data_IF_624475051359
#
_entry.id   IF_624475051359
#
_cell.length_a   1.000
_cell.length_b   1.000
_cell.length_c   1.000
_cell.angle_alpha   90.00
_cell.angle_beta   90.00
_cell.angle_gamma   90.00
#
_symmetry.space_group_name_H-M   'P 1'
#
loop_
_entity.id
_entity.type
_entity.pdbx_description
1 polymer ?
#
# COMPACT_ATOMS: atom_id res chain seq x y z
N UNK A 1 2.23 -6.17 13.24
CA UNK A 1 1.23 -6.66 12.27
C UNK A 1 0.41 -6.35 11.30
N UNK A 2 -0.45 -5.63 12.39
CA UNK A 2 -1.75 -4.34 11.81
C UNK A 2 -0.82 -3.56 10.98
N UNK A 3 -0.22 -2.73 11.71
CA UNK A 3 0.65 -1.76 10.79
C UNK A 3 0.88 -1.75 9.41
N UNK A 4 1.31 -3.68 8.75
CA UNK A 4 1.73 -3.82 7.44
C UNK A 4 0.17 -3.83 6.45
N UNK A 5 -0.84 -4.35 7.53
CA UNK A 5 -1.72 -4.60 6.90
C UNK A 5 -2.81 -3.09 6.90
N UNK A 6 -2.62 -2.45 7.61
CA UNK A 6 -3.18 -0.72 6.87
C UNK A 6 -2.23 -0.28 6.21
N UNK A 7 -0.85 -0.57 6.11
CA UNK A 7 0.12 0.27 5.03
C UNK A 7 -0.23 -0.47 3.98
N UNK A 8 -1.01 -1.99 3.26
CA UNK A 8 -0.91 -2.17 1.71
C UNK A 8 -2.52 -1.69 1.72
N UNK A 9 -3.36 -1.41 2.96
CA UNK A 9 -4.86 -0.97 2.66
C UNK A 9 -3.99 0.63 1.87
N UNK A 10 -3.41 1.30 2.28
CA UNK A 10 -3.03 2.96 2.40
C UNK A 10 -2.65 3.04 0.81
N UNK A 11 -1.49 1.58 0.22
CA UNK A 11 -1.28 1.76 -1.21
C UNK A 11 -2.38 1.13 -2.25
N UNK A 12 -3.89 1.08 -1.80
CA UNK A 12 -5.10 0.72 -2.55
C UNK A 12 -5.39 2.05 -2.48
N UNK A 13 -5.80 2.72 -1.63
CA UNK A 13 -6.23 3.97 -1.39
C UNK A 13 -5.46 5.07 -1.89
N UNK A 14 -4.22 4.96 -2.02
CA UNK A 14 -3.49 5.55 -3.02
C UNK A 14 -3.52 6.08 -4.57
N UNK A 15 -3.61 4.61 -5.44
CA UNK A 15 -4.20 4.39 -6.36
C UNK A 15 -5.81 4.93 -6.61
N UNK A 16 -6.17 4.24 -5.39
CA UNK A 16 -7.90 5.05 -5.75
C UNK A 16 -7.94 6.56 -5.91
N UNK A 17 -7.19 7.48 -5.06
CA UNK A 17 -7.01 8.60 -4.76
C UNK A 17 -6.64 9.42 -6.37
N UNK A 18 -5.40 8.68 -6.99
CA UNK A 18 -4.92 9.12 -8.29
C UNK A 18 -5.58 9.11 -9.31
N UNK A 19 -6.74 7.36 -9.31
CA UNK A 19 -7.59 7.77 -10.55
C UNK A 19 -8.67 8.55 -10.47
N UNK A 20 -9.16 8.73 -9.01
CA UNK A 20 -10.10 9.79 -8.79
C UNK A 20 -9.60 11.35 -9.14
N UNK A 21 -8.25 11.69 -9.41
CA UNK A 21 -7.71 13.20 -9.28
C UNK A 21 -7.96 13.04 -11.16
N UNK A 22 -7.03 11.77 -11.72
CA UNK A 22 -7.31 11.92 -13.36
C UNK A 22 -8.03 12.04 -13.62
N UNK A 23 -9.45 11.13 -13.31
CA UNK A 23 -11.06 11.29 -13.94
C UNK A 23 -11.52 12.52 -13.81
N UNK A 24 -11.40 13.45 -12.94
CA UNK A 24 -12.22 14.31 -11.94
C UNK A 24 -11.49 15.37 -12.89
N UNK A 25 -10.25 15.72 -13.63
CA UNK A 25 -9.92 17.04 -13.47
C UNK A 25 -8.46 16.63 -14.50
N UNK A 26 -8.25 18.25 -15.05
CA UNK A 26 -7.09 18.43 -16.11
C UNK A 26 -5.84 18.75 -15.37
N UNK A 27 -5.95 17.51 -13.79
CA UNK A 27 -4.77 18.13 -13.33
C UNK A 27 -3.40 17.79 -13.47
N UNK A 28 -2.44 18.90 -13.59
CA UNK A 28 -1.21 18.46 -13.89
C UNK A 28 -0.71 17.43 -12.95
N UNK A 29 0.21 16.49 -12.99
CA UNK A 29 0.54 15.38 -12.74
C UNK A 29 1.50 15.84 -11.14
N UNK A 30 1.91 16.62 -11.23
CA UNK A 30 2.20 17.60 -10.09
C UNK A 30 1.84 17.97 -9.04
N UNK A 31 0.35 18.48 -9.48
CA UNK A 31 -0.82 18.78 -8.20
C UNK A 31 -1.51 17.62 -7.88
N UNK A 32 -1.52 16.29 -8.18
CA UNK A 32 -1.57 14.89 -7.94
C UNK A 32 -0.83 14.78 -6.82
N UNK A 33 0.78 15.11 -6.99
CA UNK A 33 1.60 14.21 -5.86
C UNK A 33 1.27 15.49 -4.97
N UNK A 34 1.31 17.05 -5.01
CA UNK A 34 1.00 17.84 -3.86
C UNK A 34 -0.05 17.43 -3.20
N UNK A 35 -0.86 16.90 -3.78
CA UNK A 35 -1.96 16.68 -2.97
C UNK A 35 -1.95 14.99 -1.82
N UNK A 36 -1.57 14.05 -2.59
CA UNK A 36 -1.25 13.19 -2.00
C UNK A 36 -0.24 13.17 -0.76
N UNK A 37 1.05 14.28 -1.44
CA UNK A 37 2.09 14.38 0.27
C UNK A 37 1.24 15.20 1.30
N UNK A 38 0.01 16.26 0.82
CA UNK A 38 -0.59 16.79 1.45
C UNK A 38 -1.66 16.34 2.46
N UNK A 39 -2.19 15.02 2.12
CA UNK A 39 -3.32 14.34 2.69
C UNK A 39 -2.74 13.33 4.01
N UNK A 40 -3.14 13.46 5.03
CA UNK A 40 -2.90 13.20 6.50
C UNK A 40 -2.58 11.17 6.46
N UNK A 41 -3.45 10.95 5.51
CA UNK A 41 -3.88 9.08 5.89
C UNK A 41 -2.71 8.79 5.11
N UNK A 42 -1.36 9.76 4.24
CA UNK A 42 -0.46 9.04 3.69
C UNK A 42 0.64 9.40 4.02
N UNK A 43 0.52 9.89 5.46
CA UNK A 43 1.51 10.48 6.66
C UNK A 43 3.01 9.51 6.75
N UNK A 44 2.36 8.06 6.38
CA UNK A 44 3.11 6.84 6.64
C UNK A 44 4.26 6.38 5.49
N UNK A 45 3.68 7.16 4.48
CA UNK A 45 4.75 7.28 3.05
C UNK A 45 5.42 8.61 3.14
N UNK A 46 6.37 8.71 4.05
CA UNK A 46 7.16 9.94 3.95
C UNK A 46 7.50 10.31 3.07
N UNK A 47 8.30 9.40 1.86
CA UNK A 47 8.88 9.70 0.56
C UNK A 47 7.95 10.36 -0.58
N UNK A 48 6.51 10.40 -0.18
CA UNK A 48 5.78 11.62 -1.18
C UNK A 48 5.78 12.77 -0.19
N UNK A 49 6.53 13.32 0.40
CA UNK A 49 7.18 14.57 0.52
C UNK A 49 8.67 14.81 -0.03
N UNK A 50 8.50 15.96 -0.76
CA UNK A 50 9.19 16.36 -1.63
C UNK A 50 9.39 15.43 -3.01
N UNK A 51 8.50 14.27 -3.40
CA UNK A 51 8.68 13.22 -4.62
C UNK A 51 8.12 14.36 -5.75
N UNK A 52 8.88 14.19 -6.48
CA UNK A 52 9.08 15.31 -7.92
C UNK A 52 9.48 14.02 -8.98
N UNK A 53 7.93 14.51 -9.73
CA UNK A 53 7.90 13.55 -10.77
C UNK A 53 8.74 13.60 -11.52
N UNK A 54 9.71 14.38 -12.20
CA UNK A 54 10.60 14.56 -12.95
C UNK A 54 11.82 13.98 -12.38
N UNK A 55 11.76 12.99 -10.94
CA UNK A 55 13.28 12.26 -10.56
C UNK A 55 12.74 10.98 -10.24
N UNK A 56 13.50 9.89 -9.97
CA UNK A 56 13.19 8.86 -9.38
C UNK A 56 13.15 9.02 -7.79
N UNK A 57 11.80 8.36 -7.65
CA UNK A 57 11.49 8.29 -6.20
C UNK A 57 11.99 6.78 -5.32
N UNK A 58 12.38 7.18 -4.49
CA UNK A 58 13.15 6.29 -3.84
C UNK A 58 11.54 5.80 -2.65
N UNK A 59 11.05 4.81 -3.39
CA UNK A 59 10.26 4.47 -2.43
C UNK A 59 10.15 3.88 -1.16
N UNK A 60 9.72 3.95 -0.07
CA UNK A 60 10.16 3.23 1.27
C UNK A 60 8.69 2.93 1.48
N UNK A 61 7.79 2.04 1.60
CA UNK A 61 6.22 1.67 2.24
C UNK A 61 6.55 0.42 3.01
N UNK A 62 7.98 0.12 3.59
CA UNK A 62 8.21 -0.61 4.94
C UNK A 62 7.05 -2.00 4.93
N UNK A 63 6.78 -2.24 3.28
CA UNK A 63 6.21 -3.60 2.89
C UNK A 63 7.53 -5.06 2.66
N UNK A 64 7.33 -5.21 0.90
CA UNK A 64 8.39 -5.67 0.31
C UNK A 64 8.94 -5.00 -0.56
N UNK A 65 10.13 -5.55 -0.64
CA UNK A 65 10.63 -4.60 -1.70
C UNK A 65 10.10 -4.64 -2.94
N UNK A 66 9.11 -5.90 -3.87
CA UNK A 66 8.45 -5.75 -4.64
C UNK A 66 7.50 -4.80 -4.50
N UNK A 67 6.81 -4.51 -3.55
CA UNK A 67 5.71 -3.64 -3.34
C UNK A 67 6.29 -2.00 -3.07
N UNK A 68 7.55 -1.66 -3.51
CA UNK A 68 8.27 -0.53 -3.14
C UNK A 68 9.01 -0.37 -4.79
N UNK A 69 8.81 -1.37 -5.26
CA UNK A 69 9.84 -1.44 -6.77
C UNK A 69 8.08 -1.07 -8.33
N UNK A 70 6.71 -1.69 -7.31
CA UNK A 70 5.85 -1.73 -8.04
C UNK A 70 4.95 -0.29 -7.68
N UNK A 71 5.48 0.30 -6.68
CA UNK A 71 5.29 1.79 -6.15
C UNK A 71 6.02 2.82 -6.95
N UNK A 72 7.15 2.49 -7.09
CA UNK A 72 7.85 3.75 -7.96
C UNK A 72 8.04 3.58 -9.38
N UNK A 73 8.05 2.46 -9.91
CA UNK A 73 7.49 2.44 -10.97
C UNK A 73 6.10 2.91 -11.81
N UNK A 74 5.19 2.79 -10.74
CA UNK A 74 3.85 3.61 -11.22
C UNK A 74 4.01 5.36 -10.91
N UNK A 75 4.90 5.93 -9.90
CA UNK A 75 4.67 6.92 -9.92
C UNK A 75 6.05 7.43 -10.90
N UNK A 76 6.59 7.02 -11.29
CA UNK A 76 7.79 7.56 -12.46
C UNK A 76 6.90 7.11 -13.57
N UNK A 77 5.77 6.35 -13.75
CA UNK A 77 5.12 6.67 -15.22
C UNK A 77 3.91 7.23 -15.09
N UNK A 78 3.70 7.70 -14.17
CA UNK A 78 2.51 8.89 -13.76
C UNK A 78 3.17 10.25 -14.98
N UNK A 79 1.89 10.38 -15.23
CA UNK A 79 2.16 12.06 -16.20
C UNK A 79 3.05 11.98 -17.34
N UNK A 80 3.52 10.49 -17.71
CA UNK A 80 3.79 10.44 -19.09
C UNK A 80 3.32 9.70 -20.23
N UNK A 81 1.96 9.21 -19.91
CA UNK A 81 1.59 9.50 -21.20
C UNK A 81 0.14 10.09 -21.50
N UNK A 82 -0.50 10.03 -22.78
CA UNK A 82 -2.16 10.36 -22.30
C UNK A 82 -3.07 9.93 -21.48
N UNK A 83 -4.42 10.53 -21.26
CA UNK A 83 -4.92 10.50 -20.01
C UNK A 83 -5.56 8.78 -20.03
N UNK A 84 -6.32 8.61 -21.49
CA UNK A 84 -6.51 7.00 -21.27
C UNK A 84 -5.50 5.80 -20.84
N UNK A 85 -4.34 5.90 -21.64
CA UNK A 85 -3.12 4.86 -20.95
C UNK A 85 -2.99 5.70 -19.73
N UNK A 86 -2.81 6.79 -18.84
CA UNK A 86 -2.70 6.94 -17.67
C UNK A 86 -3.74 6.13 -16.51
N UNK A 87 -4.87 6.10 -17.16
CA UNK A 87 -5.69 5.52 -16.51
C UNK A 87 -5.90 3.92 -16.34
N UNK A 88 -5.42 3.48 -17.29
CA UNK A 88 -5.33 2.03 -17.46
C UNK A 88 -3.79 1.83 -16.35
N UNK A 89 -3.12 2.52 -16.84
CA UNK A 89 -2.20 2.09 -16.09
C UNK A 89 -2.29 2.25 -14.38
N UNK A 90 -3.04 3.17 -13.86
CA UNK A 90 -3.40 3.52 -12.99
C UNK A 90 -4.30 2.22 -12.43
N UNK A 91 -5.47 1.60 -13.07
CA UNK A 91 -6.60 0.36 -12.92
C UNK A 91 -5.48 -0.68 -12.81
N UNK A 92 -4.42 -0.79 -13.26
CA UNK A 92 -3.71 -1.65 -13.25
C UNK A 92 -2.62 -1.85 -11.82
N UNK A 93 -1.89 -0.73 -11.34
CA UNK A 93 -1.71 -0.41 -9.79
C UNK A 93 -2.54 -0.84 -9.15
N UNK A 94 -3.89 -0.39 -8.91
CA UNK A 94 -4.91 -0.28 -8.33
C UNK A 94 -5.63 -1.86 -8.32
N UNK A 95 -5.52 -2.81 -9.05
CA UNK A 95 -5.51 -4.14 -9.04
C UNK A 95 -4.03 -4.87 -8.40
N UNK A 96 -3.14 -4.66 -8.50
CA UNK A 96 -2.09 -5.09 -8.00
C UNK A 96 -2.13 -4.63 -6.89
N UNK A 97 -1.94 -3.53 -5.76
CA UNK A 97 -2.15 -3.02 -4.50
C UNK A 97 -3.97 -3.83 -3.56
N UNK A 98 -4.71 -3.94 -4.34
CA UNK A 98 -5.49 -5.29 -3.83
C UNK A 98 -5.23 -6.48 -3.84
N UNK A 99 -4.77 -7.04 -5.04
CA UNK A 99 -4.12 -8.63 -4.47
C UNK A 99 -3.40 -8.07 -3.62
N UNK A 100 -2.47 -7.47 -2.96
CA UNK A 100 -1.57 -7.52 -1.61
C UNK A 100 -1.75 -7.48 -0.74
N UNK A 101 -3.24 -6.09 -0.79
CA UNK A 101 -3.85 -6.05 0.41
C UNK A 101 -4.30 -7.39 0.77
N UNK A 102 -5.04 -8.18 0.26
CA UNK A 102 -5.45 -9.36 0.60
C UNK A 102 -4.92 -10.46 1.13
N UNK A 103 -3.42 -10.40 0.50
CA UNK A 103 -2.65 -11.43 0.82
C UNK A 103 -1.79 -10.95 2.26
N UNK A 104 -1.90 -9.55 2.53
CA UNK A 104 -1.47 -9.25 3.76
C UNK A 104 -2.59 -9.77 4.51
N UNK A 105 -3.55 -9.36 4.51
CA UNK A 105 -4.88 -9.94 4.98
C UNK A 105 -5.17 -11.39 5.73
N UNK A 106 -4.96 -11.96 4.58
CA UNK A 106 -4.85 -13.67 4.77
C UNK A 106 -3.70 -14.11 6.05
N UNK A 107 -2.64 -13.50 5.66
CA UNK A 107 -1.61 -13.65 6.76
C UNK A 107 -1.84 -13.46 8.00
N UNK A 108 -2.04 -11.82 8.24
CA UNK A 108 -2.63 -11.13 9.39
C UNK A 108 -3.90 -12.44 10.11
N UNK A 109 -4.76 -12.99 9.15
CA UNK A 109 -5.60 -13.81 9.84
C UNK A 109 -4.72 -15.26 10.32
N UNK A 110 -4.45 -15.56 9.34
CA UNK A 110 -3.35 -17.45 9.58
C UNK A 110 -2.88 -17.08 10.83
N UNK A 111 -1.74 -16.11 10.74
CA UNK A 111 -1.32 -15.69 11.99
C UNK A 111 -1.57 -15.48 13.49
N UNK A 112 -2.59 -15.33 13.79
CA UNK A 112 -3.66 -14.67 14.54
C UNK A 112 -4.34 -16.21 15.04
N UNK A 113 -4.65 -17.10 13.99
CA UNK A 113 -5.21 -18.51 14.01
C UNK A 113 -4.36 -19.33 14.54
N UNK A 114 -2.58 -19.23 14.41
CA UNK A 114 -1.61 -20.20 15.00
C UNK A 114 -1.43 -19.60 16.52
N UNK A 115 -1.44 -18.10 17.14
CA UNK A 115 -1.05 -17.55 17.45
C UNK A 115 -2.22 -18.57 18.79
N UNK A 116 -3.86 -18.10 18.82
CA UNK A 116 -5.00 -19.03 19.67
C UNK A 116 -4.23 -20.53 19.84
N UNK A 117 -4.40 -20.89 18.67
CA UNK A 117 -4.13 -22.63 18.71
C UNK A 117 -3.02 -22.64 19.82
N UNK A 118 -1.50 -21.67 19.45
CA UNK A 118 -0.24 -22.36 20.52
C UNK A 118 -0.38 -21.44 22.10
N UNK A 119 -1.28 -20.71 21.75
CA UNK A 119 -1.67 -20.26 23.62
C UNK A 119 -2.78 -21.22 24.16
N UNK A 120 -3.55 -21.90 23.60
CA UNK A 120 -4.06 -23.03 23.90
C UNK A 120 -3.76 -24.07 24.37
N UNK A 121 -2.93 -24.61 23.43
CA UNK A 121 -2.02 -25.72 23.38
C UNK A 121 -0.97 -25.62 24.67
N UNK A 122 -0.49 -24.61 25.07
CA UNK A 122 0.64 -23.93 26.19
C UNK A 122 0.02 -23.97 27.18
N UNK A 123 -0.91 -23.30 27.46
CA UNK A 123 -2.18 -23.48 28.67
C UNK A 123 -2.69 -24.56 29.08
N UNK A 124 -3.05 -26.13 27.78
CA UNK A 124 -3.24 -27.43 28.08
C UNK A 124 -2.07 -28.02 29.21
N UNK A 125 -0.32 -27.96 28.56
CA UNK A 125 0.42 -28.33 28.67
C UNK A 125 0.87 -27.74 30.25
N UNK A 126 0.78 -26.36 30.01
CA UNK A 126 1.15 -25.88 31.62
C UNK A 126 0.20 -26.74 32.94
N UNK A 127 -1.30 -26.89 32.90
CA UNK A 127 -2.00 -26.97 33.57
C UNK A 127 -2.29 -29.00 33.82
N UNK A 128 -1.40 -29.67 32.76
CA UNK A 128 -1.19 -30.92 32.93
C UNK A 128 0.20 -31.07 33.66
N UNK A 129 1.51 -30.40 33.88
CA UNK A 129 2.47 -30.63 34.29
C UNK A 129 2.19 -29.45 35.82
N UNK A 130 1.33 -28.83 35.94
CA UNK A 130 0.83 -28.15 37.67
C UNK A 130 -0.07 -29.14 38.39
N UNK A 131 -0.98 -30.19 37.85
CA UNK A 131 -1.39 -31.13 38.13
C UNK A 131 -0.80 -32.34 38.49
#
# INVERSE_FOLDING_TARGET
MGRRCERAQLLCRLGEQVRLLLDYSMTDTGAIFAQLASDPRFAPFGFLQGCDPAKTVTVATGLTARDDQELAAFLQRLGKSDLQNQLRLTDGYIAFAKGRAEEYAARCKRQKQLYVAFGLSGGLIAALLLA
#
